data_IF_167801969259
#
_entry.id   IF_167801969259
#
_cell.length_a   1.000
_cell.length_b   1.000
_cell.length_c   1.000
_cell.angle_alpha   90.00
_cell.angle_beta   90.00
_cell.angle_gamma   90.00
#
_symmetry.space_group_name_H-M   'P 1'
#
loop_
_entity.id
_entity.type
_entity.pdbx_description
1 polymer ?
#
# COMPACT_ATOMS: atom_id res chain seq x y z
N UNK A 1 -2.56 26.34 -6.95
CA UNK A 1 -1.55 25.54 -7.86
C UNK A 1 -0.59 24.96 -6.78
N UNK A 2 -0.05 23.66 -6.80
CA UNK A 2 1.03 22.61 -6.33
C UNK A 2 2.39 22.96 -6.82
N UNK A 3 3.09 23.40 -5.00
CA UNK A 3 4.14 23.85 -5.76
C UNK A 3 5.08 22.61 -6.64
N UNK A 4 4.49 21.18 -6.68
CA UNK A 4 5.30 20.46 -6.90
C UNK A 4 5.61 20.03 -8.71
N UNK A 5 6.07 20.81 -9.45
CA UNK A 5 6.45 20.65 -10.91
C UNK A 5 5.94 18.87 -11.42
N UNK A 6 4.98 19.20 -12.81
CA UNK A 6 4.56 18.25 -13.65
C UNK A 6 5.41 17.00 -13.47
N UNK A 7 6.85 17.38 -13.69
CA UNK A 7 8.20 16.83 -14.07
C UNK A 7 8.15 15.99 -12.54
N UNK A 8 8.24 16.11 -11.57
CA UNK A 8 8.35 15.99 -10.18
C UNK A 8 6.79 14.97 -9.99
N UNK A 9 5.26 15.46 -10.80
CA UNK A 9 4.27 14.15 -10.34
C UNK A 9 4.60 13.13 -11.81
N UNK A 10 5.37 13.11 -12.78
CA UNK A 10 5.37 11.97 -13.61
C UNK A 10 6.46 11.11 -12.66
N UNK A 11 7.52 11.66 -11.92
CA UNK A 11 8.47 10.51 -10.82
C UNK A 11 7.62 9.86 -10.51
N UNK A 12 6.69 10.67 -9.54
CA UNK A 12 6.01 10.00 -8.73
C UNK A 12 4.98 9.06 -9.04
N UNK A 13 4.33 9.37 -9.78
CA UNK A 13 3.64 8.43 -10.78
C UNK A 13 4.35 6.98 -11.13
N UNK A 14 5.18 7.07 -11.37
CA UNK A 14 6.01 6.20 -12.01
C UNK A 14 6.63 5.45 -10.65
N UNK A 15 6.95 5.64 -9.67
CA UNK A 15 6.82 4.94 -8.34
C UNK A 15 5.46 4.13 -7.87
N UNK A 16 4.55 4.72 -7.86
CA UNK A 16 3.02 4.37 -7.70
C UNK A 16 3.32 3.06 -8.29
N UNK A 17 3.11 3.18 -9.79
CA UNK A 17 2.92 2.22 -10.58
C UNK A 17 3.68 1.19 -10.61
N UNK A 18 4.92 1.00 -9.93
CA UNK A 18 6.23 0.47 -9.57
C UNK A 18 5.89 -0.43 -8.57
N UNK A 19 4.96 0.08 -7.58
CA UNK A 19 5.14 0.11 -6.31
C UNK A 19 3.48 -1.22 -6.68
N UNK A 20 2.72 -0.30 -7.32
CA UNK A 20 1.75 -1.53 -7.11
C UNK A 20 1.64 -2.65 -8.00
N UNK A 21 2.53 -2.60 -8.97
CA UNK A 21 2.95 -3.84 -9.73
C UNK A 21 3.67 -5.07 -8.78
N UNK A 22 4.68 -4.74 -7.84
CA UNK A 22 5.40 -5.21 -7.08
C UNK A 22 4.39 -5.55 -5.88
N UNK A 23 3.44 -5.30 -5.21
CA UNK A 23 2.51 -5.66 -4.55
C UNK A 23 1.69 -6.47 -5.23
N UNK A 24 0.90 -6.69 -6.18
CA UNK A 24 0.27 -7.19 -7.40
C UNK A 24 0.87 -8.38 -7.41
N UNK A 25 2.08 -8.67 -7.51
CA UNK A 25 3.08 -9.67 -8.16
C UNK A 25 3.12 -10.37 -6.50
N UNK A 26 3.58 -9.64 -5.47
CA UNK A 26 3.47 -10.04 -4.22
C UNK A 26 2.45 -11.25 -3.51
N UNK A 27 1.24 -10.29 -4.22
CA UNK A 27 -0.10 -11.04 -3.95
C UNK A 27 -0.35 -12.58 -4.75
N UNK A 28 0.13 -12.82 -5.88
CA UNK A 28 -0.08 -13.77 -6.43
C UNK A 28 1.05 -14.63 -6.29
N UNK A 29 2.65 -14.40 -5.67
CA UNK A 29 3.28 -15.46 -4.68
C UNK A 29 2.86 -15.95 -3.68
N UNK A 30 2.27 -14.73 -2.94
CA UNK A 30 1.74 -15.71 -1.61
C UNK A 30 0.40 -16.45 -1.43
N UNK A 31 -0.31 -16.30 -2.86
CA UNK A 31 -1.62 -16.90 -3.39
C UNK A 31 -1.37 -18.61 -3.50
N UNK A 32 0.27 -18.83 -4.38
CA UNK A 32 0.59 -19.99 -4.74
C UNK A 32 1.57 -20.84 -2.95
N UNK A 33 1.98 -20.08 -2.24
CA UNK A 33 2.89 -20.50 -1.21
C UNK A 33 1.08 -20.81 -0.78
N UNK A 34 0.24 -20.42 -0.38
CA UNK A 34 -0.98 -21.09 0.48
C UNK A 34 -1.63 -22.48 -0.17
N UNK A 35 -1.40 -21.88 -1.31
CA UNK A 35 -1.82 -23.43 -1.80
C UNK A 35 -0.84 -24.66 -1.49
N UNK A 36 0.33 -24.04 -1.50
CA UNK A 36 1.51 -25.50 -1.40
C UNK A 36 1.33 -25.91 -0.18
N UNK A 37 1.24 -24.88 1.00
CA UNK A 37 1.18 -25.16 2.35
C UNK A 37 -0.12 -26.22 2.67
N UNK A 38 -0.99 -25.64 1.90
CA UNK A 38 -2.08 -26.58 2.04
C UNK A 38 -2.37 -28.03 1.71
N UNK A 39 -1.57 -28.15 1.05
CA UNK A 39 -1.17 -29.63 0.33
C UNK A 39 0.19 -30.00 1.31
N UNK A 40 1.01 -29.33 1.79
CA UNK A 40 1.96 -29.98 2.74
C UNK A 40 1.21 -30.34 4.33
N UNK A 41 0.01 -29.42 4.35
CA UNK A 41 -0.73 -29.62 6.10
C UNK A 41 -1.00 -30.94 6.04
N UNK A 42 -1.71 -31.79 4.70
CA UNK A 42 -1.62 -33.24 4.80
C UNK A 42 -0.90 -34.43 4.77
N UNK A 43 0.70 -33.95 4.68
CA UNK A 43 1.83 -34.44 5.12
C UNK A 43 2.57 -34.63 6.70
N UNK A 44 2.06 -33.73 6.80
CA UNK A 44 2.55 -32.76 8.28
C UNK A 44 2.04 -33.12 9.43
N UNK A 45 0.90 -34.02 9.77
CA UNK A 45 -0.08 -33.79 10.38
C UNK A 45 -0.08 -33.23 11.94
N UNK A 46 0.88 -32.81 12.36
CA UNK A 46 1.30 -33.04 13.95
C UNK A 46 2.06 -30.94 14.09
N UNK A 47 1.59 -30.38 12.86
CA UNK A 47 2.26 -28.45 13.44
C UNK A 47 1.07 -28.72 14.21
N UNK A 48 1.34 -27.95 15.75
CA UNK A 48 0.58 -27.25 16.78
C UNK A 48 -0.34 -26.71 15.70
N UNK A 49 -2.28 -26.86 16.59
CA UNK A 49 -2.99 -25.68 15.40
C UNK A 49 -2.74 -24.46 16.04
N UNK A 50 -2.17 -23.97 16.93
CA UNK A 50 -1.36 -22.93 17.54
C UNK A 50 -0.40 -22.15 16.73
N UNK A 51 0.39 -22.95 16.33
CA UNK A 51 1.13 -22.47 15.56
C UNK A 51 0.70 -22.24 13.77
N UNK A 52 -0.39 -23.28 13.31
CA UNK A 52 -1.25 -23.27 11.97
C UNK A 52 -1.74 -21.56 11.75
N UNK A 53 -2.46 -21.73 13.17
CA UNK A 53 -3.49 -20.28 13.16
C UNK A 53 -2.64 -19.34 13.29
N UNK A 54 -1.84 -18.99 13.85
CA UNK A 54 -0.83 -18.09 14.15
C UNK A 54 0.01 -17.76 12.42
N UNK A 55 0.52 -18.59 11.59
CA UNK A 55 1.05 -18.48 10.50
C UNK A 55 -0.42 -17.72 9.55
N UNK A 56 -1.75 -18.35 9.69
CA UNK A 56 -2.62 -17.89 9.01
C UNK A 56 -3.10 -16.37 8.95
N UNK A 57 -3.23 -16.28 10.44
CA UNK A 57 -3.24 -15.27 11.36
C UNK A 57 -2.90 -13.91 10.47
N UNK A 58 -1.15 -14.21 10.49
CA UNK A 58 -0.12 -13.37 10.33
C UNK A 58 -0.11 -13.00 8.09
N UNK A 59 -0.91 -14.15 7.70
CA UNK A 59 -1.18 -14.04 6.52
C UNK A 59 -2.06 -13.53 5.52
N UNK A 60 -3.25 -13.32 6.98
CA UNK A 60 -4.58 -12.58 5.98
C UNK A 60 -4.11 -11.46 6.64
N UNK A 61 -3.36 -10.89 7.64
CA UNK A 61 -2.49 -9.25 7.87
C UNK A 61 -2.14 -9.37 7.10
N UNK A 62 -1.30 -9.60 6.36
CA UNK A 62 -0.26 -8.84 5.82
C UNK A 62 -1.29 -8.81 4.03
N UNK A 63 -1.85 -9.76 3.83
CA UNK A 63 -2.73 -9.46 3.06
C UNK A 63 -3.64 -8.00 3.09
N UNK A 64 -4.28 -8.05 3.85
CA UNK A 64 -5.29 -6.60 4.29
C UNK A 64 -3.91 -5.62 4.17
N UNK A 65 -3.09 -5.71 5.01
CA UNK A 65 -1.82 -4.26 4.77
C UNK A 65 -2.02 -3.95 3.01
N UNK A 66 -1.38 -4.59 2.57
CA UNK A 66 -1.40 -4.92 1.27
C UNK A 66 -2.39 -4.49 0.23
N UNK A 67 -3.44 -5.02 0.52
CA UNK A 67 -5.17 -3.87 0.20
C UNK A 67 -4.62 -3.01 0.44
N UNK A 68 -4.93 -2.30 1.45
CA UNK A 68 -4.70 -1.32 1.90
C UNK A 68 -3.96 -0.09 1.42
N UNK A 69 -2.71 -1.04 0.88
CA UNK A 69 -1.70 0.12 0.03
C UNK A 69 -2.14 0.00 -1.00
N UNK A 70 -2.68 -0.43 -1.57
CA UNK A 70 -2.97 -0.77 -3.47
C UNK A 70 -4.34 -0.04 -3.23
N UNK A 71 -4.89 0.57 -2.59
CA UNK A 71 -6.04 0.86 -2.79
C UNK A 71 -5.18 2.53 -2.51
N UNK A 72 -4.58 2.69 -1.83
CA UNK A 72 -3.95 4.02 -1.38
C UNK A 72 -2.81 4.78 -2.62
N UNK A 73 -2.41 3.70 -3.10
CA UNK A 73 -1.69 3.90 -4.52
C UNK A 73 -2.65 3.86 -5.55
N UNK A 74 -3.89 3.24 -5.31
CA UNK A 74 -4.79 3.72 -6.98
C UNK A 74 -5.56 5.37 -6.63
N UNK A 75 -5.65 5.51 -5.34
CA UNK A 75 -6.34 6.81 -5.22
C UNK A 75 -4.94 7.71 -5.77
N UNK A 76 -3.77 7.71 -5.40
CA UNK A 76 -2.78 8.53 -5.53
C UNK A 76 -3.22 8.78 -7.02
N UNK A 77 -3.15 7.71 -7.59
CA UNK A 77 -2.89 7.53 -9.26
C UNK A 77 -4.08 8.23 -9.84
N UNK A 78 -5.09 8.22 -9.35
CA UNK A 78 -6.75 8.75 -9.81
C UNK A 78 -6.04 9.95 -9.56
N UNK A 79 -5.58 10.61 -8.32
CA UNK A 79 -5.64 12.23 -8.04
C UNK A 79 -4.65 12.88 -9.29
N UNK A 80 -3.41 11.98 -9.62
CA UNK A 80 -2.82 12.42 -10.37
C UNK A 80 -3.39 12.52 -11.99
N UNK A 81 -4.06 11.71 -12.18
CA UNK A 81 -4.85 12.14 -13.24
C UNK A 81 -6.26 13.17 -13.85
N UNK A 82 -6.64 13.42 -12.14
CA UNK A 82 -7.37 14.55 -12.60
C UNK A 82 -7.00 15.90 -11.68
N UNK A 83 -5.17 15.55 -12.21
CA UNK A 83 -4.89 17.08 -11.46
C UNK A 83 -4.29 17.81 -10.42
N UNK A 84 -4.99 16.79 -9.00
CA UNK A 84 -5.12 16.66 -7.53
C UNK A 84 -4.24 16.73 -6.67
N UNK A 85 -3.35 15.72 -7.46
CA UNK A 85 -2.71 15.35 -6.59
C UNK A 85 -1.80 16.45 -5.42
N UNK A 86 -1.27 15.96 -4.62
CA UNK A 86 -0.15 17.46 -3.54
C UNK A 86 -1.20 17.64 -2.87
N UNK A 87 -2.03 17.76 -2.60
CA UNK A 87 -3.20 17.90 -1.46
C UNK A 87 -3.51 17.08 -0.83
N UNK A 88 -3.93 17.77 0.92
CA UNK A 88 -4.12 16.83 1.64
C UNK A 88 -5.88 16.62 1.82
N UNK A 89 -6.45 15.47 1.60
CA UNK A 89 -7.79 14.99 1.62
C UNK A 89 -8.74 15.61 2.87
N UNK A 90 -7.99 15.77 3.99
CA UNK A 90 -8.66 16.20 4.96
C UNK A 90 -8.70 17.55 5.11
N UNK A 91 -7.19 18.16 4.87
CA UNK A 91 -7.75 20.23 4.88
C UNK A 91 -7.45 21.21 3.63
N UNK A 92 -7.36 20.28 2.84
CA UNK A 92 -6.89 20.75 1.49
C UNK A 92 -5.72 21.49 1.41
N UNK A 93 -4.95 21.54 2.18
CA UNK A 93 -3.37 22.31 2.10
C UNK A 93 -2.25 21.66 1.51
N UNK A 94 -1.53 21.73 0.67
CA UNK A 94 -0.56 21.65 0.28
C UNK A 94 0.36 20.26 1.00
N UNK A 95 0.46 19.04 0.28
CA UNK A 95 1.62 18.21 1.45
C UNK A 95 2.88 18.24 0.37
N UNK A 96 3.82 18.60 1.64
CA UNK A 96 5.13 19.18 1.34
C UNK A 96 5.83 18.20 0.68
N UNK A 97 6.64 18.26 -0.74
CA UNK A 97 7.27 17.59 -1.59
C UNK A 97 7.99 16.52 -0.76
N UNK A 98 9.12 16.52 0.11
CA UNK A 98 9.73 15.44 1.18
C UNK A 98 9.14 14.63 2.04
N UNK A 99 7.59 15.13 2.25
CA UNK A 99 6.64 13.64 2.84
C UNK A 99 6.38 13.34 1.51
N UNK A 100 6.03 13.57 0.25
CA UNK A 100 5.57 12.94 -1.02
C UNK A 100 6.86 12.22 -1.25
N UNK A 101 8.48 12.72 -1.44
CA UNK A 101 9.31 11.66 -1.81
C UNK A 101 9.27 10.64 -0.60
N UNK A 102 9.27 10.40 0.45
CA UNK A 102 9.08 9.66 1.32
C UNK A 102 8.18 8.63 0.87
N UNK A 103 6.51 9.05 1.13
CA UNK A 103 5.30 8.42 1.07
C UNK A 103 4.31 9.09 -0.27
N UNK A 104 5.02 8.66 -1.68
CA UNK A 104 3.67 9.31 -2.48
C UNK A 104 2.75 8.87 -2.54
N UNK A 105 2.17 7.70 -2.06
CA UNK A 105 0.67 7.60 -1.72
C UNK A 105 -0.17 8.31 -0.96
N UNK A 106 0.61 8.93 0.21
CA UNK A 106 0.38 9.60 1.74
C UNK A 106 -1.02 10.77 0.79
N UNK A 107 -2.12 10.53 1.96
CA UNK A 107 -3.72 11.30 0.95
C UNK A 107 -3.46 12.50 2.05
N UNK A 108 -2.74 12.48 3.40
CA UNK A 108 -2.75 13.74 4.15
C UNK A 108 -1.14 14.19 4.35
N UNK A 109 -1.63 15.56 4.72
CA UNK A 109 -0.62 16.37 5.45
C UNK A 109 0.21 16.16 6.61
N UNK A 110 1.57 16.43 6.92
CA UNK A 110 1.52 15.84 8.19
C UNK A 110 0.90 16.30 9.26
N UNK A 111 0.27 17.42 9.55
CA UNK A 111 -0.67 18.07 10.32
C UNK A 111 -1.70 16.76 10.83
N UNK A 112 -2.30 16.68 9.61
CA UNK A 112 -3.54 15.71 9.70
C UNK A 112 -3.19 14.23 10.24
N UNK A 113 -1.70 13.65 9.34
CA UNK A 113 -1.39 12.73 10.30
C UNK A 113 -1.21 12.57 11.65
N UNK A 114 -0.37 13.52 11.80
CA UNK A 114 -0.48 13.76 13.47
C UNK A 114 -1.09 13.94 13.99
N UNK A 115 -2.51 14.38 13.86
CA UNK A 115 -3.51 14.51 14.57
C UNK A 115 -4.55 12.81 14.62
N UNK A 116 -3.69 12.12 13.94
CA UNK A 116 -4.64 10.81 14.00
C UNK A 116 -6.29 10.69 12.61
N UNK A 117 -5.68 11.75 12.01
CA UNK A 117 -7.17 11.22 10.84
C UNK A 117 -6.57 10.93 9.99
N UNK A 118 -5.60 10.46 9.87
CA UNK A 118 -4.95 9.72 8.42
C UNK A 118 -5.26 8.61 8.01
#
# INVERSE_FOLDING_TARGET
>A
MSEISDKKISEFQKRLLLEKQELLHDAELSSDDRKAVTLDQTSVGRLSRMDAMQAQEMALETERRREIELGRIERALERIKNDEYGFCQSCDEEITEKRLEIDPATPVCINCASKGGG
#
